data_IF_489268607296
#
_entry.id   IF_489268607296
#
_cell.length_a   1.000
_cell.length_b   1.000
_cell.length_c   1.000
_cell.angle_alpha   90.00
_cell.angle_beta   90.00
_cell.angle_gamma   90.00
#
_symmetry.space_group_name_H-M   'P 1'
#
loop_
_entity.id
_entity.type
_entity.pdbx_description
1 polymer ?
#
# COMPACT_ATOMS: atom_id res chain seq x y z
N UNK A 1 -24.51 9.82 -3.56
CA UNK A 1 -23.60 8.82 -2.30
C UNK A 1 -22.80 9.71 -1.56
N UNK A 2 -22.45 9.54 -0.12
CA UNK A 2 -21.99 10.35 0.79
C UNK A 2 -20.49 9.15 0.71
N UNK A 3 -19.21 9.77 0.86
CA UNK A 3 -18.17 8.79 1.28
C UNK A 3 -18.17 8.50 2.63
N UNK A 4 -18.17 7.41 2.61
CA UNK A 4 -17.98 6.77 3.98
C UNK A 4 -16.51 7.03 4.37
N UNK A 5 -15.28 7.32 3.89
CA UNK A 5 -13.76 7.63 3.84
C UNK A 5 -14.23 8.75 5.14
N UNK A 6 -13.23 8.32 6.31
CA UNK A 6 -13.53 8.51 7.35
C UNK A 6 -11.63 8.46 7.60
N UNK A 7 -11.17 9.64 8.31
CA UNK A 7 -9.42 9.80 8.54
C UNK A 7 -9.70 9.54 9.77
N UNK A 8 -8.75 8.87 10.71
CA UNK A 8 -8.86 8.28 12.14
C UNK A 8 -7.93 9.12 12.59
N UNK A 9 -6.44 8.64 12.25
CA UNK A 9 -5.52 9.05 12.93
C UNK A 9 -4.30 9.40 11.78
N UNK A 10 -3.18 10.39 12.33
CA UNK A 10 -1.60 10.45 11.36
C UNK A 10 -0.67 10.33 12.35
N UNK A 11 0.06 9.88 12.38
CA UNK A 11 1.46 9.56 12.79
C UNK A 11 2.95 9.72 12.11
N UNK A 12 3.96 10.02 12.81
CA UNK A 12 5.47 10.22 12.24
C UNK A 12 5.93 8.35 11.65
N UNK A 13 6.30 7.81 10.39
CA UNK A 13 6.76 7.17 10.24
C UNK A 13 8.29 7.40 9.60
N UNK A 14 9.52 7.20 10.40
CA UNK A 14 10.93 6.99 10.17
C UNK A 14 10.93 5.58 9.18
N UNK A 15 11.64 5.79 8.31
CA UNK A 15 11.83 4.66 7.33
C UNK A 15 13.23 4.52 6.79
N UNK A 16 13.83 3.10 6.32
CA UNK A 16 14.98 3.16 5.68
C UNK A 16 15.16 3.79 4.53
N UNK A 17 13.95 4.21 3.67
CA UNK A 17 13.54 5.03 2.78
C UNK A 17 13.43 6.42 2.67
N UNK A 18 13.36 7.02 4.08
CA UNK A 18 13.48 7.98 4.34
C UNK A 18 12.11 8.28 5.49
N UNK A 19 11.74 9.94 6.06
CA UNK A 19 10.91 10.12 6.87
C UNK A 19 9.30 9.66 5.90
N UNK A 20 8.50 9.75 6.93
CA UNK A 20 7.04 9.68 6.29
C UNK A 20 6.52 9.98 7.31
N UNK A 21 4.57 10.50 6.82
CA UNK A 21 3.94 10.55 7.44
C UNK A 21 2.85 9.79 7.12
N UNK A 22 2.33 8.57 8.60
CA UNK A 22 1.44 7.88 8.07
C UNK A 22 -0.30 7.94 8.83
N UNK A 23 -1.22 8.21 7.61
CA UNK A 23 -2.34 8.58 7.91
C UNK A 23 -3.34 6.96 7.65
N UNK A 24 -4.04 6.99 8.48
CA UNK A 24 -4.76 6.02 8.78
C UNK A 24 -6.70 6.53 8.68
N UNK A 25 -6.98 5.56 7.58
CA UNK A 25 -8.55 6.01 6.70
C UNK A 25 -9.80 4.70 7.02
N UNK A 26 -10.62 4.39 7.57
CA UNK A 26 -11.85 3.52 7.87
C UNK A 26 -12.83 4.01 6.18
N UNK A 27 -12.66 2.93 5.69
CA UNK A 27 -13.68 2.97 4.77
C UNK A 27 -15.15 2.57 5.26
N UNK A 28 -15.42 1.79 6.13
CA UNK A 28 -16.46 1.53 6.61
C UNK A 28 -17.12 0.19 5.90
N UNK A 29 -15.91 -0.40 5.27
CA UNK A 29 -16.15 -1.93 4.21
C UNK A 29 -15.00 -3.00 4.34
N UNK A 30 -13.89 -2.43 5.02
CA UNK A 30 -13.00 -3.07 5.67
C UNK A 30 -12.55 -3.26 6.95
N UNK A 31 -12.01 -4.88 7.24
CA UNK A 31 -11.96 -4.71 8.63
C UNK A 31 -10.58 -3.42 9.13
N UNK A 32 -9.84 -3.39 8.11
CA UNK A 32 -8.41 -2.77 8.65
C UNK A 32 -8.48 -1.51 7.66
N UNK A 33 -7.79 -0.43 8.31
CA UNK A 33 -8.07 0.95 7.35
C UNK A 33 -7.41 0.88 6.59
N UNK A 34 -7.49 2.01 5.53
CA UNK A 34 -6.51 1.91 4.42
C UNK A 34 -5.43 3.14 4.92
N UNK A 35 -4.55 3.02 4.46
CA UNK A 35 -3.02 3.57 4.27
C UNK A 35 -2.72 4.96 3.89
N UNK A 36 -2.24 5.74 3.74
CA UNK A 36 -1.49 7.08 3.64
C UNK A 36 -0.03 7.23 3.55
N UNK A 37 0.76 7.07 3.32
CA UNK A 37 1.80 7.63 3.50
C UNK A 37 2.45 8.84 2.57
N UNK A 38 3.18 10.04 3.50
CA UNK A 38 3.05 11.22 2.73
C UNK A 38 4.52 11.42 3.06
N UNK A 39 5.04 11.37 2.24
CA UNK A 39 6.45 11.72 2.18
C UNK A 39 6.93 13.12 3.23
N UNK A 40 7.69 13.04 3.68
CA UNK A 40 8.44 14.09 4.61
C UNK A 40 9.02 15.41 3.40
N UNK A 41 9.34 14.89 2.09
CA UNK A 41 10.02 15.60 1.27
C UNK A 41 8.38 16.34 0.53
N UNK A 42 7.69 16.15 0.98
CA UNK A 42 6.43 16.24 -0.42
C UNK A 42 6.11 18.07 0.27
N UNK A 43 6.18 18.47 -0.63
CA UNK A 43 5.43 20.88 -0.54
C UNK A 43 4.38 20.63 -1.34
N UNK A 44 3.49 21.01 -0.63
CA UNK A 44 2.20 21.33 -0.29
C UNK A 44 1.86 23.17 -1.38
N UNK A 45 2.64 23.05 -2.44
CA UNK A 45 2.52 24.35 -3.48
C UNK A 45 1.67 24.90 -4.33
N UNK A 46 0.69 23.53 -4.37
CA UNK A 46 -0.07 23.92 -5.45
C UNK A 46 0.20 24.05 -6.91
N UNK A 47 1.43 24.31 -7.13
CA UNK A 47 1.75 24.24 -8.31
C UNK A 47 1.89 23.21 -9.42
N UNK A 48 2.64 22.17 -8.98
CA UNK A 48 3.37 21.10 -9.44
C UNK A 48 1.87 19.47 -9.37
N UNK A 49 1.46 18.83 -10.17
CA UNK A 49 1.12 17.69 -9.92
C UNK A 49 1.65 16.51 -8.81
N UNK A 50 0.67 16.78 -7.72
CA UNK A 50 1.49 15.30 -6.89
C UNK A 50 1.40 14.03 -7.77
N UNK A 51 2.90 13.40 -7.24
CA UNK A 51 2.69 12.13 -7.22
C UNK A 51 2.37 11.36 -6.17
N UNK A 52 1.08 10.10 -7.00
CA UNK A 52 0.59 9.06 -6.12
C UNK A 52 1.29 7.84 -6.41
N UNK A 53 1.49 6.40 -5.97
CA UNK A 53 1.37 5.60 -6.26
C UNK A 53 0.00 4.99 -5.05
N UNK A 54 -0.48 3.95 -5.53
CA UNK A 54 -1.38 2.83 -5.63
C UNK A 54 -0.80 1.67 -5.49
N UNK A 55 -0.97 0.90 -3.58
CA UNK A 55 -0.04 -0.40 -3.52
C UNK A 55 -1.44 -1.10 -3.00
N UNK A 56 -1.50 -2.09 -3.42
CA UNK A 56 -2.64 -3.36 -2.64
C UNK A 56 -1.84 -3.91 -1.90
N UNK A 57 -2.36 -3.91 -0.70
CA UNK A 57 -1.76 -4.70 0.40
C UNK A 57 -1.27 -6.65 -0.50
N UNK A 58 -0.30 -6.84 -0.08
CA UNK A 58 0.68 -7.90 -0.23
C UNK A 58 1.28 -9.04 0.49
N UNK A 59 0.50 -9.34 2.01
CA UNK A 59 1.40 -9.90 3.34
C UNK A 59 2.58 -11.23 2.58
N UNK A 60 2.53 -11.56 1.89
CA UNK A 60 3.27 -12.31 0.99
C UNK A 60 4.48 -11.77 0.42
N UNK A 61 4.73 -10.83 -0.31
CA UNK A 61 5.37 -10.08 -1.28
C UNK A 61 6.04 -8.72 0.11
N UNK A 62 5.50 -7.98 0.21
CA UNK A 62 5.31 -7.00 1.31
C UNK A 62 6.07 -7.10 2.46
N UNK A 63 5.37 -8.42 3.57
CA UNK A 63 6.22 -8.33 4.44
C UNK A 63 7.48 -9.62 4.46
N UNK A 64 6.65 -10.85 4.10
CA UNK A 64 7.61 -11.98 3.38
C UNK A 64 8.72 -12.19 2.65
N UNK A 65 8.46 -11.37 1.80
CA UNK A 65 9.55 -10.94 0.60
C UNK A 65 9.33 -12.08 -0.12
N UNK A 66 8.35 -12.70 -0.73
CA UNK A 66 7.98 -13.88 -1.36
C UNK A 66 8.24 -13.66 -2.89
N UNK A 67 8.82 -14.45 -3.93
CA UNK A 67 9.72 -14.28 -4.88
C UNK A 67 8.40 -14.73 -6.07
N UNK A 68 7.11 -15.23 -5.51
CA UNK A 68 6.16 -15.08 -6.54
C UNK A 68 6.04 -14.59 -7.17
N UNK A 69 6.25 -13.11 -6.61
CA UNK A 69 5.34 -11.14 -7.13
C UNK A 69 6.43 -10.50 -6.50
N UNK A 70 6.47 -9.60 -7.68
CA UNK A 70 7.14 -8.54 -7.14
C UNK A 70 6.78 -7.04 -6.32
N UNK A 71 5.73 -7.44 -5.57
CA UNK A 71 4.91 -6.28 -4.88
C UNK A 71 5.75 -5.61 -3.17
N UNK A 72 6.74 -6.63 -2.79
CA UNK A 72 7.82 -5.89 -1.89
C UNK A 72 8.75 -5.04 -2.71
N UNK A 73 9.01 -5.30 -3.87
CA UNK A 73 10.65 -4.46 -4.50
C UNK A 73 9.58 -3.29 -5.12
N UNK A 74 8.15 -3.48 -5.55
CA UNK A 74 7.82 -2.37 -5.73
C UNK A 74 7.13 -1.31 -4.99
N UNK A 75 7.05 -2.08 -3.49
CA UNK A 75 6.55 -0.89 -2.38
C UNK A 75 7.97 -0.29 -2.01
N UNK A 76 9.09 -0.53 -2.05
CA UNK A 76 10.19 -0.33 -1.70
C UNK A 76 10.72 0.68 -2.30
N UNK A 77 10.90 0.62 -3.55
CA UNK A 77 10.81 1.38 -4.90
C UNK A 77 9.71 2.65 -5.19
N UNK A 78 8.80 2.03 -4.54
CA UNK A 78 7.46 3.69 -4.48
C UNK A 78 8.40 4.14 -3.39
N UNK A 79 8.22 3.41 -1.88
CA UNK A 79 8.58 4.54 -0.84
C UNK A 79 10.26 5.01 -1.27
N UNK A 80 11.69 4.75 -1.89
CA UNK A 80 12.67 5.47 -2.13
C UNK A 80 11.96 6.37 -2.95
N UNK A 81 11.45 6.47 -4.00
CA UNK A 81 11.01 7.45 -5.20
C UNK A 81 10.31 7.88 -4.73
N UNK A 82 9.05 8.43 -3.72
CA UNK A 82 8.74 9.59 -3.32
C UNK A 82 8.87 10.13 -1.74
N UNK A 83 10.24 9.61 -1.33
CA UNK A 83 11.28 10.51 -0.39
C UNK A 83 12.33 11.28 -1.07
N UNK A 84 12.43 10.94 -2.59
CA UNK A 84 13.41 11.70 -3.16
C UNK A 84 12.61 12.69 -4.09
N UNK A 85 11.00 12.64 -4.27
CA UNK A 85 10.58 13.64 -5.31
C UNK A 85 9.38 14.42 -4.70
N UNK A 86 9.40 13.34 -3.66
CA UNK A 86 7.83 14.29 -2.56
C UNK A 86 6.89 13.58 -3.46
N UNK A 87 5.58 12.99 -2.36
CA UNK A 87 4.30 12.66 -2.83
C UNK A 87 3.88 11.99 -2.03
N UNK A 88 2.71 10.87 -2.39
CA UNK A 88 1.73 10.19 -1.84
C UNK A 88 1.86 8.47 -1.82
N UNK A 89 1.49 7.56 -0.94
CA UNK A 89 1.67 6.13 -1.50
C UNK A 89 -0.12 6.15 -0.60
N UNK A 90 -0.92 5.34 -1.07
CA UNK A 90 -2.00 4.66 -1.17
C UNK A 90 -1.50 3.31 -0.83
N UNK A 91 -1.78 3.31 0.45
CA UNK A 91 -1.32 1.79 0.59
C UNK A 91 -2.95 0.70 1.11
N UNK A 92 -3.87 0.21 0.12
CA UNK A 92 -5.00 -0.47 0.46
C UNK A 92 -4.91 -1.99 1.29
N UNK A 93 -5.94 -1.59 1.87
CA UNK A 93 -5.66 -3.09 2.72
C UNK A 93 -6.73 -4.12 2.41
N UNK A 94 -6.28 -4.50 1.13
CA UNK A 94 -7.23 -5.45 0.52
C UNK A 94 -6.20 -6.71 0.10
N UNK A 95 -5.99 -7.45 0.77
CA UNK A 95 -5.20 -8.67 0.34
C UNK A 95 -5.81 -9.71 -0.63
N UNK A 96 -5.20 -10.06 -1.70
CA UNK A 96 -5.70 -10.66 -2.57
C UNK A 96 -6.70 -10.32 -3.57
N UNK A 97 -6.25 -8.58 -3.52
CA UNK A 97 -7.40 -7.76 -4.56
C UNK A 97 -9.03 -8.08 -3.67
N UNK A 98 -8.94 -7.99 -2.43
CA UNK A 98 -9.91 -8.14 -1.91
C UNK A 98 -10.74 -9.39 -1.38
N UNK A 99 -10.01 -10.96 -2.03
CA UNK A 99 -10.36 -12.34 -1.70
C UNK A 99 -10.08 -12.44 -0.08
N UNK A 100 -9.12 -11.87 0.30
CA UNK A 100 -8.06 -12.28 1.36
C UNK A 100 -7.17 -13.39 1.46
N UNK A 101 -6.15 -13.32 2.58
CA UNK A 101 -5.11 -14.32 2.44
C UNK A 101 -5.17 -15.74 2.06
N UNK A 102 -6.33 -16.04 2.93
CA UNK A 102 -6.54 -17.70 2.46
C UNK A 102 -6.78 -18.30 1.53
N UNK A 103 -7.82 -17.08 0.83
CA UNK A 103 -7.75 -17.63 -0.49
C UNK A 103 -6.88 -17.48 -1.80
N UNK A 104 -5.92 -16.35 -1.33
CA UNK A 104 -4.78 -16.30 -2.14
C UNK A 104 -3.71 -17.68 -2.29
N UNK A 105 -3.71 -17.71 -0.69
CA UNK A 105 -2.94 -19.13 -0.58
C UNK A 105 -3.44 -20.58 -1.51
N UNK A 106 -4.56 -20.60 -1.19
CA UNK A 106 -5.03 -21.45 -2.11
C UNK A 106 -4.80 -21.63 -3.42
N UNK A 107 -5.20 -20.12 -4.14
CA UNK A 107 -5.13 -19.87 -5.85
C UNK A 107 -3.09 -20.04 -5.71
N UNK A 108 -2.44 -19.91 -5.12
CA UNK A 108 -0.71 -20.46 -5.16
C UNK A 108 -0.74 -21.93 -5.23
N UNK A 109 -1.44 -22.48 -4.72
CA UNK A 109 -1.37 -24.06 -4.32
C UNK A 109 -1.70 -24.60 -5.99
N UNK A 110 -3.21 -23.55 -6.40
CA UNK A 110 -3.96 -24.35 -7.95
C UNK A 110 -2.50 -23.78 -8.69
N UNK A 111 -1.86 -23.09 -8.65
CA UNK A 111 -0.92 -21.97 -9.43
C UNK A 111 0.45 -23.66 -9.63
N UNK A 112 0.58 -23.90 -8.12
CA UNK A 112 1.62 -25.08 -8.61
C UNK A 112 1.35 -25.98 -9.10
N UNK A 113 0.06 -26.48 -8.82
CA UNK A 113 -0.57 -27.68 -9.88
C UNK A 113 -0.86 -27.48 -11.29
N UNK A 114 -0.23 -26.45 -11.77
CA UNK A 114 -0.34 -26.06 -13.23
C UNK A 114 -1.36 -25.66 -13.37
N UNK A 115 -2.31 -25.20 -12.81
CA UNK A 115 -3.90 -24.20 -13.14
C UNK A 115 -3.91 -22.63 -13.05
N UNK A 116 -4.03 -22.34 -13.81
CA UNK A 116 -4.23 -20.81 -14.47
C UNK A 116 -5.34 -20.37 -13.71
N UNK A 117 -4.86 -19.16 -12.87
CA UNK A 117 -5.71 -18.57 -11.95
C UNK A 117 -5.91 -16.77 -12.22
#
# INVERSE_FOLDING_TARGET
>A
MESSVKFLVESRLPTKFGGFRILAFDSGLEEMPHLALVSDSFKKDGVDPVSVRIHSECMTGDVLRSSRCDCGEQLAFSMALLHKSGGVLIYLRQEGRGIGLVEKLKAYNLQDAGQDT
#
